data_IF_216273456432
#
_entry.id   IF_216273456432
#
_cell.length_a   1.000
_cell.length_b   1.000
_cell.length_c   1.000
_cell.angle_alpha   90.00
_cell.angle_beta   90.00
_cell.angle_gamma   90.00
#
_symmetry.space_group_name_H-M   'P 1'
#
loop_
_entity.id
_entity.type
_entity.pdbx_description
1 polymer ?
#
# COMPACT_ATOMS: atom_id res chain seq x y z
N UNK A 1 10.46 -10.59 -15.07
CA UNK A 1 8.94 -10.00 -15.08
C UNK A 1 8.84 -9.26 -14.15
N UNK A 2 9.24 -9.39 -12.95
CA UNK A 2 9.02 -8.38 -11.28
C UNK A 2 10.32 -7.24 -12.30
N UNK A 3 11.34 -7.60 -12.18
CA UNK A 3 12.31 -6.97 -12.49
C UNK A 3 11.71 -5.38 -13.64
N UNK A 4 11.37 -6.08 -14.46
CA UNK A 4 10.91 -4.95 -16.24
C UNK A 4 9.67 -3.79 -14.99
N UNK A 5 8.57 -4.81 -14.72
CA UNK A 5 7.91 -3.37 -14.53
C UNK A 5 8.44 -2.38 -13.19
N UNK A 6 8.81 -2.89 -12.54
CA UNK A 6 10.00 -1.84 -11.10
C UNK A 6 10.58 -1.05 -12.36
N UNK A 7 11.58 -1.57 -13.02
CA UNK A 7 12.10 -0.30 -13.97
C UNK A 7 11.24 0.18 -14.53
N UNK A 8 10.00 0.25 -15.40
CA UNK A 8 8.91 1.11 -15.99
C UNK A 8 8.82 2.03 -14.76
N UNK A 9 8.15 1.48 -13.68
CA UNK A 9 7.59 2.27 -12.22
C UNK A 9 8.86 3.26 -12.06
N UNK A 10 9.96 2.89 -11.76
CA UNK A 10 11.07 4.22 -11.91
C UNK A 10 11.27 4.72 -12.33
N UNK A 11 11.11 4.34 -13.81
CA UNK A 11 11.52 5.39 -14.88
C UNK A 11 10.38 6.87 -15.32
N UNK A 12 8.64 6.24 -14.95
CA UNK A 12 7.89 7.28 -14.45
C UNK A 12 8.21 7.86 -13.34
N UNK A 13 8.57 7.42 -11.89
CA UNK A 13 8.39 7.82 -10.90
C UNK A 13 9.15 9.16 -11.27
N UNK A 14 8.44 10.37 -9.92
CA UNK A 14 9.14 11.94 -10.08
C UNK A 14 10.35 11.52 -9.45
N UNK A 15 11.02 12.43 -9.40
CA UNK A 15 12.28 12.57 -8.14
C UNK A 15 12.05 12.70 -7.20
N UNK A 16 11.08 13.20 -6.68
CA UNK A 16 10.22 13.04 -5.21
C UNK A 16 9.41 11.86 -5.04
N UNK A 17 9.36 11.19 -6.35
CA UNK A 17 7.58 9.68 -5.59
C UNK A 17 8.79 8.92 -4.55
N UNK A 18 6.99 7.86 -4.08
CA UNK A 18 7.86 6.60 -3.51
C UNK A 18 6.78 5.83 -4.01
N UNK A 19 7.07 4.85 -3.99
CA UNK A 19 6.08 3.26 -4.23
C UNK A 19 6.91 2.88 -2.91
N UNK A 20 5.37 1.91 -2.87
CA UNK A 20 5.22 1.15 -1.82
C UNK A 20 4.49 -0.59 -2.28
N UNK A 21 5.18 -1.17 -1.63
CA UNK A 21 4.86 -2.26 -2.42
C UNK A 21 5.20 -3.42 -1.59
N UNK A 22 3.28 -4.21 -1.42
CA UNK A 22 3.20 -5.26 -0.60
C UNK A 22 3.54 -6.60 -1.02
N UNK A 23 4.00 -7.14 -0.23
CA UNK A 23 4.54 -8.62 -0.37
C UNK A 23 4.02 -9.51 0.74
N UNK A 24 3.46 -10.72 0.68
CA UNK A 24 3.96 -12.26 1.48
C UNK A 24 5.29 -11.49 1.79
N UNK A 25 5.84 -12.34 3.05
CA UNK A 25 7.13 -12.61 3.67
C UNK A 25 7.90 -13.76 2.46
N UNK A 26 7.31 -14.54 1.77
CA UNK A 26 8.06 -15.40 1.27
C UNK A 26 9.10 -14.95 0.14
N UNK A 27 8.09 -13.68 -0.56
CA UNK A 27 8.68 -13.15 -1.71
C UNK A 27 9.59 -11.46 -1.08
N UNK A 28 9.24 -11.53 0.08
CA UNK A 28 9.81 -10.22 0.53
C UNK A 28 11.94 -9.91 0.43
N UNK A 29 12.14 -10.52 0.07
CA UNK A 29 13.82 -10.96 0.13
C UNK A 29 14.01 -10.71 -1.11
N UNK A 30 13.12 -11.58 -2.04
CA UNK A 30 13.81 -10.98 -3.65
C UNK A 30 13.06 -9.52 -3.87
N UNK A 31 11.69 -8.79 -3.46
CA UNK A 31 11.50 -7.60 -3.49
C UNK A 31 12.83 -6.74 -3.32
N UNK A 32 13.31 -6.88 -2.04
CA UNK A 32 13.96 -5.93 -1.64
C UNK A 32 15.47 -5.88 -2.30
N UNK A 33 15.87 -6.98 -2.56
CA UNK A 33 16.62 -7.06 -3.82
C UNK A 33 16.54 -6.58 -5.23
N UNK A 34 15.23 -6.43 -5.59
CA UNK A 34 14.89 -6.32 -6.88
C UNK A 34 14.72 -4.38 -6.67
N UNK A 35 14.23 -3.61 -5.34
CA UNK A 35 14.05 -2.59 -5.04
C UNK A 35 15.50 -1.99 -5.22
N UNK A 36 16.50 -2.49 -4.57
CA UNK A 36 17.28 -2.01 -4.14
C UNK A 36 18.23 -1.19 -5.70
N UNK A 37 17.66 -2.00 -6.90
CA UNK A 37 18.20 -2.39 -8.09
C UNK A 37 17.90 -0.60 -8.84
N UNK A 38 16.72 -0.06 -8.01
CA UNK A 38 16.03 0.98 -9.08
C UNK A 38 15.74 2.28 -7.95
N UNK A 39 15.47 1.88 -6.69
CA UNK A 39 15.50 3.00 -5.82
C UNK A 39 15.81 3.19 -4.26
N UNK A 40 15.84 3.54 -3.83
CA UNK A 40 16.03 3.98 -2.37
C UNK A 40 15.51 3.42 -1.29
N UNK A 41 15.54 2.43 -0.80
CA UNK A 41 14.49 1.65 0.37
C UNK A 41 14.94 2.31 1.45
N UNK A 42 13.63 3.15 2.13
CA UNK A 42 13.49 3.91 2.97
C UNK A 42 13.27 3.34 4.35
N UNK A 43 12.26 1.89 4.39
CA UNK A 43 12.32 1.41 5.39
C UNK A 43 10.97 -0.17 5.08
N UNK A 44 11.21 -1.00 5.58
CA UNK A 44 10.44 -2.10 5.48
C UNK A 44 9.08 -2.13 6.54
N UNK A 45 8.30 -1.60 6.54
CA UNK A 45 6.59 -2.03 7.02
C UNK A 45 5.89 -3.31 7.59
N UNK A 46 6.11 -3.69 8.92
CA UNK A 46 5.69 -4.68 9.25
C UNK A 46 3.82 -4.51 9.76
N UNK A 47 3.25 -5.10 8.73
CA UNK A 47 1.62 -4.76 8.68
C UNK A 47 1.17 -6.26 9.25
N UNK A 48 0.28 -6.07 10.34
CA UNK A 48 0.02 -7.66 11.41
C UNK A 48 -1.51 -7.55 10.18
N UNK A 49 -1.62 -8.90 9.56
CA UNK A 49 -2.80 -9.05 9.86
C UNK A 49 -3.73 -10.03 10.13
N UNK A 50 -4.75 -9.99 10.61
CA UNK A 50 -6.26 -9.91 11.37
C UNK A 50 -6.12 -11.99 11.18
N UNK A 51 -6.28 -11.91 9.99
CA UNK A 51 -5.96 -13.45 9.55
C UNK A 51 -4.65 -14.15 8.74
N UNK A 52 -4.79 -15.21 9.56
CA UNK A 52 -3.64 -15.83 8.91
C UNK A 52 -3.69 -16.10 7.43
N UNK A 53 -2.55 -15.30 6.79
CA UNK A 53 -2.34 -15.90 5.38
C UNK A 53 -2.64 -17.09 4.46
N UNK A 54 -1.21 -17.71 5.23
CA UNK A 54 -0.99 -19.03 5.26
C UNK A 54 -1.39 -20.28 5.89
N UNK A 55 -1.80 -21.07 5.83
CA UNK A 55 -2.25 -22.41 6.81
C UNK A 55 -0.56 -23.31 6.47
N UNK A 56 0.03 -23.49 7.46
CA UNK A 56 1.38 -24.31 6.79
C UNK A 56 0.57 -25.93 6.70
N UNK A 57 1.26 -26.37 5.63
CA UNK A 57 1.08 -27.74 5.73
C UNK A 57 1.40 -28.93 6.68
N UNK A 58 2.35 -27.85 7.44
CA UNK A 58 3.86 -28.64 8.98
C UNK A 58 3.20 -27.79 9.85
N UNK A 59 3.60 -28.57 11.12
CA UNK A 59 3.85 -27.96 12.52
C UNK A 59 4.48 -26.45 12.51
N UNK A 60 4.03 -25.65 12.12
CA UNK A 60 5.15 -24.61 12.27
C UNK A 60 4.76 -23.44 12.24
N UNK A 61 4.88 -22.00 12.57
CA UNK A 61 4.65 -20.75 13.00
C UNK A 61 3.48 -20.70 11.44
N UNK A 62 2.38 -19.65 12.47
CA UNK A 62 1.30 -19.44 11.22
C UNK A 62 1.42 -18.11 11.23
N UNK A 63 1.93 -17.77 9.98
CA UNK A 63 2.15 -16.27 9.04
C UNK A 63 0.99 -15.39 9.83
N UNK A 64 1.19 -14.47 10.06
CA UNK A 64 0.13 -12.96 10.37
C UNK A 64 0.85 -11.50 10.18
N UNK A 65 1.74 -11.64 9.23
CA UNK A 65 2.34 -10.31 8.85
C UNK A 65 2.53 -10.43 7.57
N UNK A 66 2.64 -9.15 6.60
CA UNK A 66 2.66 -8.69 5.28
C UNK A 66 3.71 -7.95 5.45
N UNK A 67 4.81 -7.77 4.46
CA UNK A 67 5.81 -6.39 4.13
C UNK A 67 5.37 -5.49 3.88
N UNK A 68 5.80 -4.23 4.02
CA UNK A 68 5.20 -3.47 2.67
C UNK A 68 7.01 -3.04 2.59
N UNK A 69 7.54 -2.56 1.43
CA UNK A 69 8.70 -2.16 0.86
C UNK A 69 8.31 -0.60 1.02
N UNK A 70 8.65 0.80 1.68
CA UNK A 70 8.50 2.07 1.08
C UNK A 70 10.34 2.52 0.54
N UNK A 71 10.42 2.78 -0.45
CA UNK A 71 11.16 3.03 -1.50
C UNK A 71 10.98 4.36 -2.22
N UNK A 72 11.95 5.25 -2.22
CA UNK A 72 11.93 6.28 -2.91
C UNK A 72 12.65 6.69 -4.12
N UNK A 73 12.48 7.19 -5.06
CA UNK A 73 13.16 7.97 -6.57
C UNK A 73 14.61 8.20 -6.33
N UNK A 74 14.58 9.04 -5.26
CA UNK A 74 15.91 9.89 -4.64
C UNK A 74 15.98 9.93 -3.58
N UNK A 75 16.44 10.34 -2.42
CA UNK A 75 16.94 10.36 -1.02
C UNK A 75 16.11 12.05 -1.15
N UNK A 76 15.65 12.88 -1.79
CA UNK A 76 14.84 14.09 -1.62
C UNK A 76 13.36 13.72 -2.32
N UNK A 77 12.55 13.06 -1.41
CA UNK A 77 11.54 12.28 -1.42
C UNK A 77 10.67 13.44 0.01
N UNK A 78 9.26 13.20 -0.69
CA UNK A 78 8.07 14.03 0.11
C UNK A 78 7.71 12.43 0.91
N UNK A 79 7.54 13.11 2.19
CA UNK A 79 7.06 12.63 3.23
C UNK A 79 5.96 13.61 4.27
N UNK A 80 4.91 13.24 4.60
CA UNK A 80 3.82 14.19 5.51
C UNK A 80 3.87 13.88 6.71
N UNK A 81 5.00 13.91 7.63
CA UNK A 81 4.89 13.17 8.65
C UNK A 81 3.48 13.41 9.57
N UNK A 82 3.37 15.01 9.42
CA UNK A 82 2.30 15.71 10.35
C UNK A 82 0.99 15.06 10.25
N UNK A 83 0.82 14.95 9.24
CA UNK A 83 -0.66 14.29 8.95
C UNK A 83 -0.68 12.62 9.24
N UNK A 84 0.37 12.20 8.76
CA UNK A 84 0.57 10.72 9.19
C UNK A 84 0.01 10.34 10.91
N UNK A 85 1.00 11.70 11.40
CA UNK A 85 0.43 11.60 12.59
C UNK A 85 -0.73 11.88 13.47
N UNK A 86 -1.35 13.16 13.38
CA UNK A 86 -2.47 13.25 12.84
C UNK A 86 -3.71 12.21 13.22
N UNK A 87 -3.59 11.88 11.92
CA UNK A 87 -4.24 10.81 11.74
C UNK A 87 -4.57 9.27 12.13
N UNK A 88 -2.90 9.20 12.84
CA UNK A 88 -2.76 8.06 13.80
C UNK A 88 -3.43 8.37 15.11
N UNK A 89 -3.16 9.57 15.28
CA UNK A 89 -3.97 10.05 17.09
C UNK A 89 -5.39 10.05 16.78
N UNK A 90 -5.98 10.20 16.01
CA UNK A 90 -7.68 10.43 16.15
C UNK A 90 -7.93 8.64 15.78
N UNK A 91 -7.29 7.97 15.55
CA UNK A 91 -7.39 6.67 15.40
C UNK A 91 -7.60 5.64 16.67
N UNK A 92 -6.55 6.26 17.42
CA UNK A 92 -6.30 5.41 18.44
C UNK A 92 -5.22 6.47 19.70
N UNK A 93 -6.45 7.19 20.36
CA UNK A 93 -5.18 8.49 20.79
C UNK A 93 -4.50 8.00 21.86
N UNK A 94 -4.80 6.92 22.80
CA UNK A 94 -3.85 6.35 23.79
C UNK A 94 -2.37 5.87 23.57
N UNK A 95 -2.73 5.11 22.35
CA UNK A 95 -1.79 4.59 21.73
C UNK A 95 -0.51 5.84 20.57
N UNK A 96 -0.94 7.00 20.86
CA UNK A 96 -0.22 7.67 20.04
C UNK A 96 0.41 8.61 20.34
N UNK A 97 0.27 8.60 21.94
CA UNK A 97 1.22 9.53 22.95
C UNK A 97 2.98 8.91 22.40
N UNK A 98 3.11 7.46 22.45
CA UNK A 98 4.40 7.04 22.70
C UNK A 98 5.00 6.70 21.27
N UNK A 99 4.38 6.45 20.40
CA UNK A 99 4.74 5.57 19.15
C UNK A 99 5.00 5.96 17.80
N UNK A 100 4.58 7.70 17.79
CA UNK A 100 5.33 8.16 16.72
C UNK A 100 4.59 7.34 14.86
N UNK A 101 5.56 8.29 14.03
CA UNK A 101 5.19 7.39 12.47
C UNK A 101 6.20 6.17 12.82
N UNK A 102 5.75 4.84 12.87
CA UNK A 102 6.40 3.72 13.01
C UNK A 102 6.04 3.30 12.02
N UNK A 103 7.02 2.05 11.53
CA UNK A 103 7.22 0.81 10.57
C UNK A 103 6.47 -0.44 11.01
N UNK A 104 6.15 -0.29 12.25
CA UNK A 104 5.61 -1.56 12.67
C UNK A 104 3.71 -1.06 12.30
N UNK A 105 2.51 -1.50 11.73
CA UNK A 105 1.48 -1.36 11.64
C UNK A 105 0.38 -2.26 12.08
N UNK A 106 -0.26 -2.40 13.38
CA UNK A 106 -0.45 -3.45 13.73
C UNK A 106 -2.25 -2.89 14.06
N UNK A 107 -2.53 -1.69 14.20
CA UNK A 107 -3.83 -0.88 13.87
C UNK A 107 -4.50 -0.99 13.00
N UNK A 108 -4.09 -1.27 11.89
CA UNK A 108 -4.58 -1.49 10.88
C UNK A 108 -5.28 -3.16 10.37
N UNK A 109 -7.03 -2.94 10.53
CA UNK A 109 -7.38 -4.55 10.40
C UNK A 109 -7.13 -4.91 8.70
N UNK A 110 -6.90 -6.34 8.53
CA UNK A 110 -7.39 -6.20 7.15
C UNK A 110 -9.32 -6.98 7.24
N UNK A 111 -9.73 -6.75 8.45
CA UNK A 111 -10.79 -7.17 8.37
C UNK A 111 -12.02 -5.86 8.60
N UNK A 112 -12.46 -5.11 7.93
CA UNK A 112 -13.52 -3.87 8.07
C UNK A 112 -14.79 -4.68 8.70
N UNK A 113 -15.36 -4.82 9.81
CA UNK A 113 -16.23 -5.51 10.36
C UNK A 113 -17.53 -4.45 9.80
N UNK A 114 -18.33 -4.67 8.70
CA UNK A 114 -19.63 -3.65 8.20
C UNK A 114 -19.18 -3.36 7.23
N UNK A 115 -18.50 -3.39 6.42
CA UNK A 115 -18.06 -2.80 5.08
C UNK A 115 -18.82 -3.31 3.95
N UNK A 116 -19.60 -3.06 2.90
CA UNK A 116 -19.83 -3.50 1.56
C UNK A 116 -19.30 -3.65 1.11
N UNK A 117 -19.55 -5.13 0.50
CA UNK A 117 -18.58 -5.77 -0.78
C UNK A 117 -17.00 -5.71 -0.56
N UNK A 118 -16.16 -6.32 0.55
CA UNK A 118 -15.17 -6.05 -0.10
C UNK A 118 -14.77 -7.25 -0.75
N UNK A 119 -13.79 -7.19 -2.15
CA UNK A 119 -13.75 -7.99 -2.79
C UNK A 119 -12.38 -9.06 -2.61
N UNK A 120 -11.98 -10.11 -2.75
CA UNK A 120 -11.11 -11.20 -2.73
C UNK A 120 -9.99 -10.72 -2.88
N UNK A 121 -8.93 -10.42 -2.17
CA UNK A 121 -7.55 -9.66 -2.32
C UNK A 121 -7.64 -7.73 -2.21
N UNK A 122 -8.66 -7.23 -1.65
CA UNK A 122 -8.54 -5.73 -1.90
C UNK A 122 -8.04 -5.40 -0.44
N UNK A 123 -6.57 -4.33 -0.52
CA UNK A 123 -6.84 -4.04 0.64
C UNK A 123 -7.14 -2.79 1.34
N UNK A 124 -7.45 -3.54 2.92
CA UNK A 124 -8.10 -2.68 3.24
C UNK A 124 -7.83 -0.56 2.97
N UNK A 125 -9.23 -0.53 3.22
CA UNK A 125 -9.04 1.54 3.01
C UNK A 125 -8.18 2.32 3.87
N UNK A 126 -7.78 2.11 5.09
CA UNK A 126 -6.91 2.70 5.82
C UNK A 126 -5.62 2.55 6.00
N UNK A 127 -4.92 1.20 5.03
CA UNK A 127 -3.94 1.10 5.05
C UNK A 127 -3.64 2.12 3.32
N UNK A 128 -4.40 1.66 2.50
CA UNK A 128 -4.06 2.85 1.28
C UNK A 128 -4.31 4.05 1.85
N UNK A 129 -5.39 4.66 2.66
CA UNK A 129 -5.34 6.20 3.08
C UNK A 129 -4.04 6.67 3.77
N UNK A 130 -3.48 5.48 4.90
CA UNK A 130 -2.33 6.21 5.11
C UNK A 130 -1.16 5.81 4.39
N UNK A 131 -0.91 5.55 3.46
CA UNK A 131 0.19 5.36 2.44
C UNK A 131 0.14 6.60 1.53
N UNK A 132 -1.66 7.00 0.83
CA UNK A 132 -1.49 8.44 0.46
C UNK A 132 -1.22 9.35 1.12
N UNK A 133 -1.73 9.72 2.05
CA UNK A 133 -1.84 10.06 3.04
C UNK A 133 -0.07 10.74 3.72
N UNK A 134 1.09 9.89 3.71
CA UNK A 134 2.39 9.97 3.54
C UNK A 134 2.82 10.34 2.80
N UNK A 135 2.70 9.87 1.44
CA UNK A 135 3.35 10.09 0.40
C UNK A 135 2.96 10.72 -0.80
N UNK A 136 1.15 11.59 -0.62
CA UNK A 136 1.03 12.36 -1.75
C UNK A 136 -0.16 13.50 -1.37
N UNK A 137 -0.52 14.80 -2.00
CA UNK A 137 -0.98 15.74 -2.36
C UNK A 137 -2.09 15.67 -3.10
N UNK A 138 -3.28 16.81 -2.65
CA UNK A 138 -4.26 16.49 -3.83
C UNK A 138 -3.59 17.03 -4.84
N UNK A 139 -4.62 16.33 -6.21
CA UNK A 139 -3.88 16.50 -7.73
C UNK A 139 -2.74 15.69 -7.99
N UNK A 140 -1.74 15.15 -7.00
CA UNK A 140 -0.76 14.04 -6.93
C UNK A 140 -1.52 12.93 -8.32
N UNK A 141 -0.22 12.63 -9.15
CA UNK A 141 -0.98 11.46 -9.68
C UNK A 141 -0.33 9.84 -8.97
N UNK A 142 -1.23 9.23 -8.79
CA UNK A 142 -1.01 7.85 -7.96
C UNK A 142 -1.67 6.72 -9.31
N UNK A 143 -0.30 5.59 -8.97
CA UNK A 143 -0.12 4.56 -10.36
C UNK A 143 -0.61 3.14 -9.60
N UNK A 144 -1.26 2.22 -10.20
CA UNK A 144 -1.26 0.99 -9.44
C UNK A 144 -0.79 0.09 -10.69
N UNK A 145 0.08 -0.86 -10.83
CA UNK A 145 0.39 -1.69 -12.27
C UNK A 145 -0.73 -2.63 -12.01
N UNK A 146 -1.33 -2.77 -10.57
CA UNK A 146 -1.90 -4.51 -10.69
C UNK A 146 -3.54 -3.85 -9.53
N UNK A 147 -3.67 -3.19 -10.54
CA UNK A 147 -5.34 -2.74 -9.87
C UNK A 147 -6.00 -3.76 -9.09
N UNK A 148 -6.70 -4.68 -10.48
CA UNK A 148 -7.19 -5.44 -9.72
C UNK A 148 -9.17 -4.93 -9.50
N UNK A 149 -9.52 -5.02 -8.54
CA UNK A 149 -11.02 -4.10 -8.21
C UNK A 149 -11.15 -3.22 -8.46
N UNK A 150 -9.82 -2.22 -8.53
CA UNK A 150 -9.80 -0.91 -8.81
C UNK A 150 -10.15 0.11 -6.83
N UNK A 151 -9.37 -1.10 -6.13
CA UNK A 151 -9.37 -0.74 -4.79
C UNK A 151 -8.42 0.77 -4.55
N UNK A 152 -7.35 0.68 -4.71
CA UNK A 152 -6.63 2.16 -4.60
C UNK A 152 -7.12 3.30 -5.31
N UNK A 153 -7.45 2.94 -6.63
CA UNK A 153 -8.37 4.01 -7.60
C UNK A 153 -9.47 4.78 -6.50
N UNK A 154 -10.33 4.08 -6.40
CA UNK A 154 -11.61 4.40 -5.39
C UNK A 154 -10.59 5.09 -4.58
N UNK A 155 -9.80 5.02 -3.14
CA UNK A 155 -9.59 6.19 -1.98
C UNK A 155 -9.03 6.56 -3.09
N UNK A 156 -7.96 6.73 -3.81
CA UNK A 156 -7.13 7.74 -4.38
C UNK A 156 -8.11 8.76 -4.89
N UNK A 157 -9.19 8.95 -5.20
CA UNK A 157 -10.11 9.44 -6.09
C UNK A 157 -10.77 10.54 -4.88
N UNK A 158 -11.30 9.42 -3.83
CA UNK A 158 -11.91 10.05 -2.74
C UNK A 158 -11.26 10.92 -1.84
N UNK A 159 -9.66 10.96 -1.75
CA UNK A 159 -8.34 12.08 -1.32
C UNK A 159 -8.31 12.78 -1.97
N UNK A 160 -9.01 12.71 -3.45
CA UNK A 160 -8.67 14.30 -4.29
C UNK A 160 -7.60 13.57 -4.99
N UNK A 161 -7.04 12.29 -5.36
CA UNK A 161 -5.51 12.41 -6.11
C UNK A 161 -6.02 12.05 -7.64
N UNK A 162 -5.21 11.94 -8.42
CA UNK A 162 -5.32 11.57 -9.93
C UNK A 162 -4.97 10.01 -10.01
N UNK A 163 -5.63 9.41 -10.85
CA UNK A 163 -5.22 8.20 -10.97
C UNK A 163 -5.09 7.22 -11.93
N UNK A 164 -4.02 6.32 -12.26
CA UNK A 164 -3.91 5.60 -13.48
C UNK A 164 -3.52 4.32 -12.55
N UNK A 165 -4.43 3.07 -13.38
CA UNK A 165 -4.56 1.96 -12.81
C UNK A 165 -4.28 1.17 -14.18
N UNK A 166 -3.49 -0.18 -14.29
CA UNK A 166 -3.05 -1.41 -15.12
C UNK A 166 -4.06 -2.62 -14.74
N UNK A 167 -4.82 -3.20 -15.15
CA UNK A 167 -4.69 -4.30 -15.39
C UNK A 167 -5.46 -4.88 -16.64
N UNK A 168 -4.81 -6.27 -16.30
CA UNK A 168 -4.75 -7.24 -18.06
C UNK A 168 -6.41 -7.85 -17.93
N UNK A 169 -7.14 -8.80 -16.68
CA UNK A 169 -8.20 -9.09 -16.63
C UNK A 169 -9.34 -8.09 -17.24
N UNK A 170 -10.07 -8.36 -18.29
CA UNK A 170 -11.10 -7.48 -18.65
C UNK A 170 -12.26 -6.97 -17.75
N UNK A 171 -12.80 -8.38 -17.01
CA UNK A 171 -13.91 -8.07 -15.77
C UNK A 171 -13.47 -7.12 -14.68
N UNK A 172 -12.14 -7.37 -14.34
CA UNK A 172 -11.89 -7.33 -13.38
C UNK A 172 -11.32 -5.64 -13.66
N UNK A 173 -11.09 -5.55 -14.54
CA UNK A 173 -10.67 -3.63 -14.98
C UNK A 173 -12.57 -2.80 -15.38
N UNK A 174 -13.24 -3.89 -15.60
CA UNK A 174 -15.22 -3.44 -16.22
C UNK A 174 -15.19 -2.72 -14.40
N UNK A 175 -15.23 -3.63 -13.32
CA UNK A 175 -15.38 -3.50 -12.29
C UNK A 175 -14.77 -2.67 -11.55
N UNK A 176 -13.62 -1.93 -11.67
CA UNK A 176 -12.48 -1.19 -11.33
C UNK A 176 -12.95 0.09 -11.85
N UNK A 177 -13.36 0.14 -13.10
CA UNK A 177 -14.37 1.38 -13.78
C UNK A 177 -15.17 1.69 -12.82
N UNK A 178 -16.65 0.74 -12.79
CA UNK A 178 -17.86 1.15 -12.21
C UNK A 178 -17.65 1.45 -10.81
N UNK A 179 -16.55 0.99 -9.73
CA UNK A 179 -16.47 1.54 -8.79
C UNK A 179 -15.85 2.53 -8.27
N UNK A 180 -14.41 3.26 -9.26
CA UNK A 180 -13.98 4.39 -9.33
C UNK A 180 -15.15 5.13 -9.68
N UNK A 181 -15.91 5.26 -10.84
CA UNK A 181 -16.86 6.22 -11.43
C UNK A 181 -17.78 6.69 -10.46
N UNK A 182 -18.44 5.67 -9.14
CA UNK A 182 -18.89 5.63 -8.18
C UNK A 182 -18.71 7.00 -6.86
N UNK A 183 -17.48 7.53 -6.94
CA UNK A 183 -16.98 7.80 -5.87
C UNK A 183 -16.75 9.37 -7.06
#
# INVERSE_FOLDING_TARGET
>A
WNENWLKESARILKPTGAIYLISGWRFSGMYHSLLNTEFHIQTRITWRNSTPKDQPKSLTWINRISDIWFATKSNEFMFNQEAVTEGSNQMNPESAIEMGVTNLWSDIMDIQVGSTVKMEGDKPEQLIQRILTASSFKLNWVVDPFTRSGGVGVIAKKMGRRFIGFESDQDQLLMAMKRIDKE
#
